data_IF_002319587843
#
_entry.id   IF_002319587843
#
_cell.length_a   1.000
_cell.length_b   1.000
_cell.length_c   1.000
_cell.angle_alpha   90.00
_cell.angle_beta   90.00
_cell.angle_gamma   90.00
#
_symmetry.space_group_name_H-M   'P 1'
#
loop_
_entity.id
_entity.type
_entity.pdbx_description
1 polymer ?
#
# COMPACT_ATOMS: atom_id res chain seq x y z
N UNK A 1 8.27 -3.50 13.69
CA UNK A 1 9.17 -1.96 13.89
C UNK A 1 9.12 -0.97 14.71
N UNK A 2 9.75 -0.35 15.50
CA UNK A 2 9.96 0.54 16.13
C UNK A 2 10.41 1.96 15.34
N UNK A 3 10.08 3.56 15.91
CA UNK A 3 10.16 4.31 14.90
C UNK A 3 11.81 4.53 14.29
N UNK A 4 12.54 4.83 15.68
CA UNK A 4 13.71 5.35 15.50
C UNK A 4 14.32 4.22 14.42
N UNK A 5 13.69 2.61 14.42
CA UNK A 5 14.67 1.45 13.70
C UNK A 5 14.18 1.70 11.97
N UNK A 6 13.11 2.23 11.96
CA UNK A 6 12.56 2.82 10.74
C UNK A 6 13.26 3.75 10.09
N UNK A 7 13.21 4.86 10.78
CA UNK A 7 14.31 5.89 10.32
C UNK A 7 15.63 5.98 9.88
N UNK A 8 16.17 4.73 10.80
CA UNK A 8 17.31 4.51 10.69
C UNK A 8 17.73 3.99 9.09
N UNK A 9 16.93 3.08 9.03
CA UNK A 9 16.79 2.23 7.83
C UNK A 9 16.23 2.82 6.26
N UNK A 10 15.74 3.96 6.62
CA UNK A 10 15.28 4.73 5.21
C UNK A 10 16.53 5.37 5.02
N UNK A 11 17.00 6.18 6.30
CA UNK A 11 18.44 7.03 5.80
C UNK A 11 19.40 5.78 5.22
N UNK A 12 19.45 4.78 5.69
CA UNK A 12 20.94 3.59 5.21
C UNK A 12 20.40 3.51 4.01
N UNK A 13 18.61 3.32 3.23
CA UNK A 13 17.98 3.27 1.88
C UNK A 13 19.08 4.33 1.38
N UNK A 14 18.75 5.34 1.66
CA UNK A 14 19.10 6.71 0.77
C UNK A 14 20.37 6.75 0.54
N UNK A 15 21.20 5.87 1.63
CA UNK A 15 23.01 6.04 1.46
C UNK A 15 23.04 4.75 0.43
N UNK A 16 22.61 4.16 0.14
CA UNK A 16 22.96 2.71 -1.03
C UNK A 16 21.97 2.76 -2.25
N UNK A 17 21.13 4.34 -2.38
CA UNK A 17 19.96 4.17 -3.65
C UNK A 17 21.30 5.18 -4.69
N UNK A 18 21.69 4.32 -6.01
CA UNK A 18 22.03 4.71 -6.95
C UNK A 18 20.59 5.84 -8.30
N UNK A 19 19.75 5.24 -7.81
CA UNK A 19 18.35 6.18 -8.08
C UNK A 19 17.58 5.25 -9.16
N UNK A 20 16.33 5.55 -8.93
CA UNK A 20 15.40 4.32 -9.58
C UNK A 20 15.23 3.24 -9.11
N UNK A 21 15.60 2.74 -7.79
CA UNK A 21 15.02 1.73 -7.09
C UNK A 21 14.01 2.09 -5.69
N UNK A 22 13.18 0.74 -5.78
CA UNK A 22 12.68 1.13 -4.38
C UNK A 22 12.62 0.13 -3.12
N UNK A 23 12.80 0.95 -2.23
CA UNK A 23 13.08 -0.35 -1.10
C UNK A 23 12.32 -0.30 -0.46
N UNK A 24 12.19 -2.10 -0.19
CA UNK A 24 11.12 -2.51 1.11
C UNK A 24 11.82 -2.59 2.05
N UNK A 25 11.38 -2.04 3.56
CA UNK A 25 11.80 -2.88 4.60
C UNK A 25 11.24 -3.76 5.09
N UNK A 26 12.04 -4.61 6.13
CA UNK A 26 11.26 -6.38 6.66
C UNK A 26 10.76 -5.55 7.63
N UNK A 27 9.57 -5.62 8.10
CA UNK A 27 8.76 -4.78 9.09
C UNK A 27 8.97 -6.30 10.23
N UNK A 28 9.40 -7.86 9.78
CA UNK A 28 9.60 -8.82 10.93
C UNK A 28 7.89 -8.97 11.30
N UNK A 29 8.17 -10.09 11.76
CA UNK A 29 6.41 -10.68 12.09
C UNK A 29 5.27 -10.09 12.20
N UNK A 30 4.45 -10.40 11.45
CA UNK A 30 3.14 -9.97 11.73
C UNK A 30 2.60 -10.06 13.05
N UNK A 31 1.83 -8.72 13.66
CA UNK A 31 1.22 -9.05 14.74
C UNK A 31 -0.52 -9.21 14.50
N UNK A 32 -1.19 -9.48 15.40
CA UNK A 32 -2.99 -9.69 15.18
C UNK A 32 -2.99 -8.40 16.11
N UNK A 33 -3.98 -7.62 15.21
CA UNK A 33 -4.83 -6.26 15.96
C UNK A 33 -5.47 -6.59 17.69
N UNK A 34 -5.75 -8.34 17.67
CA UNK A 34 -6.72 -8.47 18.87
C UNK A 34 -5.81 -8.47 20.11
N UNK A 35 -4.69 -9.28 19.46
CA UNK A 35 -3.66 -9.78 20.69
C UNK A 35 -3.06 -7.97 21.15
N UNK A 36 -3.04 -7.32 20.71
CA UNK A 36 -1.91 -6.16 20.55
C UNK A 36 -3.25 -5.29 21.83
N UNK A 37 -4.42 -5.06 20.85
CA UNK A 37 -5.70 -4.93 22.41
C UNK A 37 -5.70 -5.25 23.67
N UNK A 38 -5.47 -6.84 23.65
CA UNK A 38 -5.52 -7.85 24.71
C UNK A 38 -4.03 -7.48 25.72
N UNK A 39 -3.31 -7.07 25.08
CA UNK A 39 -2.07 -6.86 25.61
C UNK A 39 -2.09 -5.30 26.62
N UNK A 40 -3.12 -3.89 25.69
CA UNK A 40 -2.80 -2.70 26.39
C UNK A 40 -4.14 -3.22 27.37
N UNK A 41 -4.65 -3.76 27.64
CA UNK A 41 -5.46 -3.72 28.43
C UNK A 41 -4.85 -4.67 29.46
N UNK A 42 -4.20 -5.69 29.48
CA UNK A 42 -3.45 -6.29 30.85
C UNK A 42 -2.33 -4.93 31.41
N UNK A 43 -1.72 -4.28 30.52
CA UNK A 43 -0.65 -3.77 30.42
C UNK A 43 -1.05 -2.30 31.29
N UNK A 44 -2.36 -2.14 31.37
CA UNK A 44 -3.04 -1.18 32.26
C UNK A 44 -3.71 -2.02 33.69
N UNK A 45 -3.54 -2.89 33.83
CA UNK A 45 -3.67 -3.35 35.19
C UNK A 45 -5.46 -4.19 35.42
N UNK A 46 -5.99 -4.32 34.12
CA UNK A 46 -7.31 -4.96 33.69
C UNK A 46 -6.80 -5.85 33.25
N UNK A 47 -8.09 -6.77 33.42
CA UNK A 47 -8.78 -7.82 32.65
C UNK A 47 -9.28 -7.61 31.80
N UNK A 48 -9.65 -8.22 30.29
CA UNK A 48 -10.35 -8.01 29.45
C UNK A 48 -11.82 -8.28 29.22
N UNK A 49 -12.66 -8.90 30.89
CA UNK A 49 -14.41 -8.74 31.06
C UNK A 49 -14.33 -7.20 31.89
N UNK A 50 -13.20 -6.57 32.29
CA UNK A 50 -13.57 -5.30 33.33
C UNK A 50 -13.47 -4.01 32.12
N UNK A 51 -12.93 -4.12 30.86
CA UNK A 51 -13.14 -3.41 29.69
C UNK A 51 -13.95 -4.00 28.41
N UNK A 52 -14.04 -5.20 28.16
CA UNK A 52 -14.38 -5.76 26.85
C UNK A 52 -13.88 -6.01 26.07
N UNK A 53 -14.01 -6.27 24.61
CA UNK A 53 -13.40 -6.43 23.17
C UNK A 53 -14.87 -6.18 22.40
N UNK A 54 -15.60 -5.31 21.58
CA UNK A 54 -16.37 -5.59 20.72
C UNK A 54 -15.57 -5.13 19.05
N UNK A 55 -16.39 -6.10 18.43
CA UNK A 55 -15.77 -6.55 16.99
C UNK A 55 -16.91 -5.24 15.72
N UNK A 56 -16.24 -4.38 15.49
CA UNK A 56 -17.01 -2.94 14.48
C UNK A 56 -17.05 -3.59 13.15
N UNK A 57 -16.30 -4.43 12.78
CA UNK A 57 -16.32 -5.04 11.47
C UNK A 57 -15.14 -4.33 10.47
N UNK A 58 -15.16 -4.45 9.46
CA UNK A 58 -13.74 -3.73 8.23
C UNK A 58 -14.57 -2.81 8.15
N UNK A 59 -13.93 -1.86 7.57
CA UNK A 59 -14.18 -0.18 7.11
C UNK A 59 -14.08 -0.84 5.49
N UNK A 60 -14.82 0.05 4.74
CA UNK A 60 -14.67 -0.01 3.45
C UNK A 60 -12.87 0.46 2.39
N UNK A 61 -12.34 -0.52 1.97
CA UNK A 61 -11.02 -0.60 1.72
C UNK A 61 -10.31 -1.01 3.02
N UNK A 62 -10.64 -1.61 4.02
CA UNK A 62 -9.64 -1.98 4.56
C UNK A 62 -9.00 -3.60 3.75
N UNK A 63 -8.02 -3.78 4.93
CA UNK A 63 -7.44 -4.99 4.23
C UNK A 63 -7.51 -6.19 5.70
N UNK A 64 -7.67 -7.39 5.58
CA UNK A 64 -7.46 -8.04 6.68
C UNK A 64 -5.73 -8.56 6.82
N UNK A 65 -5.17 -8.23 5.91
CA UNK A 65 -3.52 -8.57 6.10
C UNK A 65 -3.00 -7.68 5.26
N UNK A 66 -2.14 -7.11 5.69
CA UNK A 66 -0.96 -6.31 4.53
C UNK A 66 -0.12 -7.09 4.01
N UNK A 67 0.05 -7.21 2.63
CA UNK A 67 1.58 -7.72 2.09
C UNK A 67 2.35 -6.53 2.08
N UNK A 68 3.80 -7.26 1.85
CA UNK A 68 5.13 -5.97 2.44
C UNK A 68 5.24 -5.96 0.47
N UNK A 69 5.39 -7.20 -0.12
CA UNK A 69 5.62 -7.48 -1.88
C UNK A 69 4.56 -8.01 -2.67
N UNK A 70 4.51 -7.89 -4.01
CA UNK A 70 4.22 -9.05 -4.29
C UNK A 70 5.39 -9.60 -5.13
N UNK A 71 5.34 -11.09 -4.95
CA UNK A 71 6.45 -12.28 -5.73
C UNK A 71 6.79 -11.46 -6.85
N UNK A 72 6.27 -11.11 -7.60
CA UNK A 72 6.44 -10.17 -8.73
C UNK A 72 7.52 -8.91 -8.86
N UNK A 73 7.63 -8.46 -7.73
CA UNK A 73 8.09 -7.02 -7.64
C UNK A 73 9.47 -7.20 -6.77
N UNK A 74 9.43 -8.36 -5.85
CA UNK A 74 10.55 -8.62 -4.91
C UNK A 74 12.29 -9.23 -6.02
N UNK A 75 13.23 -8.53 -5.56
CA UNK A 75 14.29 -9.02 -5.89
C UNK A 75 15.50 -10.11 -5.31
N UNK A 76 15.27 -11.09 -5.14
CA UNK A 76 15.63 -12.57 -4.50
C UNK A 76 16.96 -11.59 -2.87
N UNK A 77 17.66 -10.67 -3.70
CA UNK A 77 18.82 -10.45 -2.94
C UNK A 77 18.31 -9.06 -1.97
N UNK A 78 18.91 -9.50 -0.65
CA UNK A 78 19.46 -8.13 0.32
C UNK A 78 20.48 -7.48 0.03
N UNK A 79 20.34 -6.37 0.05
CA UNK A 79 21.54 -5.17 0.21
C UNK A 79 21.98 -5.00 1.53
N UNK A 80 21.10 -5.58 2.15
CA UNK A 80 21.20 -5.20 3.65
C UNK A 80 20.04 -5.47 4.62
N UNK A 81 20.59 -6.19 6.01
CA UNK A 81 20.01 -6.59 6.84
C UNK A 81 18.45 -5.85 6.97
N UNK A 82 17.35 -6.51 6.56
CA UNK A 82 15.87 -5.95 6.54
C UNK A 82 15.81 -5.04 5.09
N UNK A 83 16.74 -4.82 4.43
CA UNK A 83 16.22 -3.71 3.31
C UNK A 83 16.80 -4.66 1.98
N UNK A 84 15.53 -4.38 1.56
CA UNK A 84 15.06 -5.67 0.08
C UNK A 84 15.00 -4.31 -1.41
N UNK A 85 15.43 -4.42 -2.36
CA UNK A 85 15.15 -3.45 -3.11
C UNK A 85 14.12 -4.16 -4.72
N UNK A 86 13.10 -3.90 -4.81
CA UNK A 86 11.63 -4.10 -5.19
C UNK A 86 12.31 -3.53 -6.88
N UNK A 87 11.50 -4.41 -8.06
CA UNK A 87 11.90 -3.89 -9.15
C UNK A 87 10.39 -2.61 -9.23
N UNK A 88 10.71 -1.89 -9.93
CA UNK A 88 9.63 -0.46 -10.09
C UNK A 88 9.42 -0.64 -11.57
N UNK A 89 8.30 -0.72 -11.58
CA UNK A 89 7.63 -0.53 -13.44
C UNK A 89 7.58 1.36 -13.17
N UNK A 90 8.35 1.23 -13.98
CA UNK A 90 8.21 2.91 -14.16
C UNK A 90 7.33 3.14 -15.52
N UNK A 91 6.20 3.94 -15.37
CA UNK A 91 5.45 4.67 -16.30
C UNK A 91 6.53 6.07 -17.46
N UNK A 92 6.10 5.61 -18.59
CA UNK A 92 6.78 6.88 -18.97
C UNK A 92 6.32 7.95 -18.61
N UNK A 93 7.25 9.37 -19.37
CA UNK A 93 6.60 10.59 -18.65
C UNK A 93 5.52 11.18 -19.59
N UNK A 94 5.22 10.61 -20.26
CA UNK A 94 4.54 11.52 -21.48
C UNK A 94 3.08 10.92 -21.11
N UNK A 95 2.97 9.57 -20.90
CA UNK A 95 1.92 9.01 -20.13
C UNK A 95 1.61 9.81 -18.63
N UNK A 96 2.19 9.55 -17.91
CA UNK A 96 2.38 10.45 -16.47
C UNK A 96 1.85 11.69 -16.62
N UNK A 97 2.67 12.64 -17.68
CA UNK A 97 1.69 13.74 -17.77
C UNK A 97 0.55 13.96 -18.33
N UNK A 98 -0.08 12.88 -19.08
CA UNK A 98 -0.99 13.14 -19.54
C UNK A 98 -2.52 12.44 -18.55
N UNK A 99 -1.60 11.72 -17.94
CA UNK A 99 -2.65 11.25 -16.58
C UNK A 99 -2.56 12.28 -15.66
N UNK A 100 -2.14 12.97 -15.23
CA UNK A 100 -2.01 14.12 -14.57
C UNK A 100 -3.00 15.61 -14.71
N UNK A 101 -2.79 15.42 -16.42
CA UNK A 101 -3.77 16.44 -16.61
C UNK A 101 -4.81 16.33 -16.89
N UNK A 102 -5.41 14.88 -16.84
CA UNK A 102 -6.63 14.27 -16.66
C UNK A 102 -7.47 14.43 -15.96
N UNK A 103 -6.40 14.54 -14.68
CA UNK A 103 -6.91 14.23 -13.23
C UNK A 103 -7.77 15.69 -12.38
N UNK A 104 -6.94 16.57 -13.39
CA UNK A 104 -7.59 17.69 -13.16
C UNK A 104 -8.87 18.26 -13.68
N UNK A 105 -9.39 17.92 -14.72
CA UNK A 105 -10.52 18.16 -15.17
C UNK A 105 -11.76 17.42 -15.05
N UNK A 106 -11.27 16.06 -14.19
CA UNK A 106 -12.31 14.67 -13.79
C UNK A 106 -13.44 15.11 -12.58
N UNK A 107 -14.57 14.46 -12.59
CA UNK A 107 -15.10 14.63 -10.98
C UNK A 107 -14.81 13.18 -10.29
N UNK A 108 -15.35 12.96 -8.70
CA UNK A 108 -14.41 12.44 -7.89
C UNK A 108 -14.86 10.67 -8.14
N UNK A 109 -15.75 10.24 -8.87
CA UNK A 109 -15.93 9.09 -8.93
C UNK A 109 -15.49 8.54 -10.61
N UNK A 110 -15.05 9.56 -11.11
CA UNK A 110 -13.81 9.33 -12.33
C UNK A 110 -12.36 9.51 -12.34
N UNK A 111 -11.93 9.91 -11.16
CA UNK A 111 -10.92 9.86 -10.85
C UNK A 111 -10.76 8.80 -10.38
N UNK A 112 -11.67 8.40 -9.15
CA UNK A 112 -11.07 6.99 -8.44
C UNK A 112 -11.22 5.61 -9.39
N UNK A 113 -12.07 5.54 -10.51
CA UNK A 113 -11.78 5.01 -11.44
C UNK A 113 -10.44 4.97 -12.16
N UNK A 114 -10.27 5.49 -12.49
CA UNK A 114 -8.98 5.80 -13.42
C UNK A 114 -7.65 5.67 -12.69
N UNK A 115 -7.52 6.31 -11.42
CA UNK A 115 -5.88 5.70 -10.31
C UNK A 115 -6.08 4.61 -10.28
N UNK A 116 -7.25 3.34 -10.11
CA UNK A 116 -7.25 2.11 -9.58
C UNK A 116 -6.67 1.50 -11.56
N UNK A 117 -7.22 1.72 -12.60
CA UNK A 117 -7.06 1.66 -13.64
C UNK A 117 -5.41 1.78 -13.85
N UNK A 118 -4.90 2.80 -13.34
CA UNK A 118 -3.60 3.20 -13.80
C UNK A 118 -2.99 2.68 -12.82
N UNK A 119 -2.93 2.28 -11.64
CA UNK A 119 -2.05 1.31 -10.26
C UNK A 119 -2.28 0.07 -11.08
N UNK A 120 -3.56 -0.69 -11.59
CA UNK A 120 -2.87 -1.71 -12.21
C UNK A 120 -2.56 -2.17 -13.58
N UNK A 121 -1.98 -1.30 -14.00
CA UNK A 121 -1.34 -0.70 -15.19
C UNK A 121 -2.16 -0.59 -16.56
N UNK A 122 -3.32 -0.14 -16.19
CA UNK A 122 -4.32 0.33 -17.68
C UNK A 122 -4.29 1.30 -17.57
N UNK A 123 -3.77 2.48 -19.00
CA UNK A 123 -3.34 3.48 -18.77
C UNK A 123 -4.22 4.05 -20.14
N UNK A 124 -5.08 3.47 -20.65
CA UNK A 124 -5.76 4.14 -21.67
C UNK A 124 -6.89 4.63 -21.65
N UNK A 125 -7.66 5.98 -21.27
CA UNK A 125 -8.65 6.79 -20.85
C UNK A 125 -9.81 5.94 -21.62
N UNK A 126 -9.70 5.79 -22.51
CA UNK A 126 -10.91 5.32 -23.85
C UNK A 126 -11.64 3.99 -23.36
N UNK A 127 -10.59 3.40 -23.31
CA UNK A 127 -11.30 1.64 -22.70
C UNK A 127 -11.71 1.60 -21.17
N UNK A 128 -11.25 2.61 -20.51
CA UNK A 128 -12.17 2.89 -18.96
C UNK A 128 -13.20 3.22 -19.29
N UNK A 129 -13.39 4.67 -19.70
CA UNK A 129 -14.46 4.72 -20.40
C UNK A 129 -15.63 4.65 -20.86
N UNK A 130 -15.32 3.53 -21.93
CA UNK A 130 -16.43 2.65 -22.56
C UNK A 130 -16.88 1.38 -21.63
N UNK A 131 -16.22 1.07 -20.72
CA UNK A 131 -16.66 -0.32 -19.78
C UNK A 131 -18.26 0.68 -18.97
N UNK A 132 -18.19 1.80 -19.07
CA UNK A 132 -19.56 2.20 -18.69
C UNK A 132 -21.02 1.82 -19.59
N UNK A 133 -20.69 1.71 -20.99
CA UNK A 133 -21.46 1.47 -22.12
C UNK A 133 -21.98 0.23 -21.86
N UNK A 134 -21.61 -0.47 -21.39
CA UNK A 134 -21.85 -2.16 -21.48
C UNK A 134 -23.08 -2.30 -20.16
N UNK A 135 -22.46 -1.98 -18.95
CA UNK A 135 -22.95 -2.43 -17.96
C UNK A 135 -24.09 -1.73 -17.67
N UNK A 136 -24.45 -0.70 -18.14
CA UNK A 136 -25.77 0.26 -17.63
C UNK A 136 -26.79 -0.36 -18.82
N UNK A 137 -27.06 -1.08 -19.45
CA UNK A 137 -28.09 -2.47 -20.42
C UNK A 137 -27.82 -3.79 -20.01
N UNK A 138 -28.20 -3.95 -18.43
CA UNK A 138 -29.08 -5.58 -18.54
C UNK A 138 -29.37 -5.42 -16.73
#
# INVERSE_FOLDING_TARGET
>A
MTIPEASRLVIQAGALADGGEIFVLDMGEPMKILDLARNLIRLSGYKEEEIGIEYSGIRPGEKMYEELLNTNEIQEQNIYPKIHVGKANCIPNDLLINFLTDLESLHSEEIKQYVISVANGVFHKEEILMSKRSTQSR
#
